data_IF_484528461524
#
_entry.id   IF_484528461524
#
_cell.length_a   1.000
_cell.length_b   1.000
_cell.length_c   1.000
_cell.angle_alpha   90.00
_cell.angle_beta   90.00
_cell.angle_gamma   90.00
#
_symmetry.space_group_name_H-M   'P 1'
#
loop_
_entity.id
_entity.type
_entity.pdbx_description
1 polymer ?
#
# COMPACT_ATOMS: atom_id res chain seq x y z
N UNK A 1 15.57 -11.01 2.93
CA UNK A 1 16.03 -9.96 2.86
C UNK A 1 14.73 -8.90 3.33
N UNK A 2 15.11 -7.90 4.55
CA UNK A 2 14.49 -7.33 5.89
C UNK A 2 14.11 -5.80 4.94
N UNK A 3 12.84 -5.34 5.03
CA UNK A 3 12.75 -3.99 4.59
C UNK A 3 11.52 -3.25 5.15
N UNK A 4 11.38 -1.77 5.47
CA UNK A 4 10.38 -0.98 6.11
C UNK A 4 9.51 -0.93 4.90
N UNK A 5 8.40 -0.97 4.77
CA UNK A 5 7.31 -0.54 3.97
C UNK A 5 6.41 0.32 4.81
N UNK A 6 6.00 1.73 4.07
CA UNK A 6 4.78 2.73 4.55
C UNK A 6 3.84 2.53 3.39
N UNK A 7 2.47 2.85 4.01
CA UNK A 7 1.36 3.22 3.33
C UNK A 7 0.62 3.89 4.05
N UNK A 8 0.39 4.96 3.59
CA UNK A 8 -0.69 6.19 3.86
C UNK A 8 -2.15 5.97 3.27
N UNK A 9 -3.49 5.45 4.28
CA UNK A 9 -4.75 5.13 3.85
C UNK A 9 -5.17 6.42 3.89
N UNK A 10 -5.84 6.96 2.05
CA UNK A 10 -6.58 8.18 2.10
C UNK A 10 -8.40 7.71 2.84
N UNK A 11 -8.58 8.94 4.00
CA UNK A 11 -9.79 8.83 3.73
C UNK A 11 -10.70 9.57 2.42
N UNK A 12 -11.56 9.08 1.60
CA UNK A 12 -12.55 9.43 1.12
C UNK A 12 -13.40 9.92 1.55
N UNK A 13 -14.12 11.00 1.37
CA UNK A 13 -15.77 11.69 1.45
C UNK A 13 -16.29 10.63 0.62
N UNK A 14 -17.35 9.68 1.23
CA UNK A 14 -18.68 9.05 1.06
C UNK A 14 -19.05 9.81 0.27
N UNK A 15 -19.92 10.64 -0.25
CA UNK A 15 -21.35 11.87 -0.15
C UNK A 15 -22.58 10.92 0.61
N UNK A 16 -22.75 11.51 1.77
CA UNK A 16 -23.79 10.73 2.45
C UNK A 16 -24.88 10.23 1.39
N UNK A 17 -24.62 8.69 1.58
CA UNK A 17 -26.26 8.33 1.47
C UNK A 17 -27.09 8.20 2.67
N UNK A 18 -28.34 9.26 2.54
CA UNK A 18 -28.95 9.03 3.45
C UNK A 18 -29.12 8.68 4.52
N UNK A 19 -29.47 9.69 6.13
CA UNK A 19 -29.71 9.30 7.34
C UNK A 19 -28.74 9.20 8.46
N UNK A 20 -27.38 9.38 7.80
CA UNK A 20 -26.62 9.27 8.76
C UNK A 20 -25.37 9.84 8.93
N UNK A 21 -25.37 10.58 10.24
CA UNK A 21 -23.70 12.04 10.11
C UNK A 21 -22.74 11.60 9.22
N UNK A 22 -22.49 11.85 8.47
CA UNK A 22 -21.65 11.55 7.55
C UNK A 22 -19.84 11.30 8.54
N UNK A 23 -19.45 10.46 8.83
CA UNK A 23 -18.15 10.12 9.25
C UNK A 23 -17.33 11.16 8.70
N UNK A 24 -16.37 11.61 9.83
CA UNK A 24 -15.26 12.36 9.57
C UNK A 24 -13.91 11.44 8.49
N UNK A 25 -13.68 12.41 7.89
CA UNK A 25 -12.34 12.02 6.56
C UNK A 25 -11.20 11.00 7.22
N UNK A 26 -11.01 12.02 8.49
CA UNK A 26 -10.58 11.06 9.80
C UNK A 26 -10.55 9.48 9.97
N UNK A 27 -11.80 9.74 10.55
CA UNK A 27 -12.03 8.08 11.30
C UNK A 27 -12.35 6.76 9.56
N UNK A 28 -12.75 7.63 8.56
CA UNK A 28 -12.71 6.94 7.46
C UNK A 28 -11.24 6.31 6.83
N UNK A 29 -9.99 6.98 7.41
CA UNK A 29 -8.51 6.81 7.15
C UNK A 29 -8.56 5.43 8.01
N UNK A 30 -8.80 6.04 9.40
CA UNK A 30 -8.17 5.26 10.38
C UNK A 30 -8.87 3.67 10.30
N UNK A 31 -10.51 3.83 9.66
CA UNK A 31 -10.58 2.05 10.04
C UNK A 31 -10.29 1.68 8.29
N UNK A 32 -10.15 2.49 7.15
CA UNK A 32 -9.45 1.57 6.26
C UNK A 32 -8.24 1.10 6.84
N UNK A 33 -7.26 2.12 7.40
CA UNK A 33 -6.05 1.24 8.28
C UNK A 33 -6.45 0.04 8.99
N UNK A 34 -7.04 0.45 10.02
CA UNK A 34 -7.24 -0.63 10.71
C UNK A 34 -7.79 -2.39 10.31
N UNK A 35 -8.67 -2.16 9.05
CA UNK A 35 -8.80 -3.06 8.37
C UNK A 35 -7.59 -3.76 7.74
N UNK A 36 -6.72 -2.76 6.97
CA UNK A 36 -5.96 -3.28 6.06
C UNK A 36 -4.50 -3.94 7.27
N UNK A 37 -4.17 -2.97 8.86
CA UNK A 37 -3.92 -4.15 9.78
C UNK A 37 -4.17 -5.48 9.84
N UNK A 38 -5.74 -5.65 9.84
CA UNK A 38 -6.01 -7.07 10.27
C UNK A 38 -5.80 -7.63 8.99
N UNK A 39 -5.58 -7.57 7.83
CA UNK A 39 -5.13 -8.33 6.80
C UNK A 39 -3.86 -8.41 7.05
N UNK A 40 -2.73 -7.45 7.13
CA UNK A 40 -1.54 -7.82 7.02
C UNK A 40 -1.17 -8.76 8.30
N UNK A 41 -1.87 -8.81 9.51
CA UNK A 41 -1.31 -9.44 10.40
C UNK A 41 -1.70 -10.91 9.98
N UNK A 42 -2.73 -11.33 9.26
CA UNK A 42 -3.28 -12.58 9.07
C UNK A 42 -3.06 -13.15 7.56
N UNK A 43 -2.35 -12.41 6.94
CA UNK A 43 -1.93 -13.01 5.70
C UNK A 43 -0.71 -14.22 5.59
N UNK A 44 -1.20 -15.43 4.76
CA UNK A 44 -0.11 -16.80 4.45
C UNK A 44 0.37 -16.22 3.01
N UNK A 45 1.25 -15.22 2.70
CA UNK A 45 1.87 -14.97 1.50
C UNK A 45 3.09 -15.35 1.33
N UNK A 46 3.23 -16.50 0.66
CA UNK A 46 4.27 -17.03 0.35
C UNK A 46 5.55 -16.37 0.32
N UNK A 47 6.73 -16.61 1.42
CA UNK A 47 8.32 -16.02 0.67
C UNK A 47 8.23 -14.47 1.01
N UNK A 48 7.42 -14.13 2.09
CA UNK A 48 6.88 -13.27 3.18
C UNK A 48 6.36 -13.06 4.51
N UNK A 49 6.91 -12.36 5.39
CA UNK A 49 6.54 -12.92 7.43
C UNK A 49 6.50 -11.15 7.60
N UNK A 50 5.62 -10.55 7.99
CA UNK A 50 5.33 -9.53 8.81
C UNK A 50 6.04 -9.38 9.90
N UNK A 51 6.99 -8.75 10.42
CA UNK A 51 7.62 -8.81 12.36
C UNK A 51 6.70 -7.72 12.40
N UNK A 52 6.39 -6.47 12.21
CA UNK A 52 5.91 -5.64 12.82
C UNK A 52 4.84 -4.79 11.99
N UNK A 53 4.21 -3.97 13.07
CA UNK A 53 3.41 -3.07 12.39
C UNK A 53 3.49 -2.12 13.42
N UNK A 54 3.81 -0.57 12.61
CA UNK A 54 3.77 0.27 13.34
C UNK A 54 2.67 1.21 13.10
N UNK A 55 1.81 2.25 13.91
CA UNK A 55 0.76 2.95 13.31
C UNK A 55 1.25 4.13 13.45
N UNK A 56 0.78 5.19 12.57
CA UNK A 56 1.45 6.84 12.55
C UNK A 56 0.33 7.45 12.60
N UNK A 57 0.48 8.91 13.46
CA UNK A 57 -0.62 9.76 13.67
C UNK A 57 -0.96 10.21 12.22
N UNK A 58 -2.19 10.34 12.13
CA UNK A 58 -3.21 10.83 11.30
C UNK A 58 -2.69 12.60 11.01
N UNK A 59 -2.67 12.66 9.74
CA UNK A 59 -2.67 13.93 9.42
C UNK A 59 -3.45 13.85 7.75
N UNK A 60 -4.08 15.80 7.81
CA UNK A 60 -4.48 15.97 6.86
C UNK A 60 -3.75 17.39 5.38
N UNK A 61 -3.74 17.15 4.68
CA UNK A 61 -3.25 17.59 3.20
C UNK A 61 -4.68 18.05 2.71
N UNK A 62 -4.20 19.57 2.07
CA UNK A 62 -4.97 19.87 1.08
C UNK A 62 -4.53 19.70 0.20
N UNK A 63 -5.91 18.96 -0.72
CA UNK A 63 -5.57 18.87 -2.19
C UNK A 63 -5.62 19.97 -3.38
N UNK A 64 -4.96 20.52 -3.63
CA UNK A 64 -5.72 21.99 -4.67
C UNK A 64 -6.40 21.99 -5.99
N UNK A 65 -5.84 19.92 -6.11
CA UNK A 65 -6.70 19.92 -7.19
C UNK A 65 -8.23 19.44 -7.06
N UNK A 66 -8.50 19.15 -6.09
CA UNK A 66 -9.80 18.94 -5.39
C UNK A 66 -10.35 19.96 -4.79
N UNK A 67 -9.94 20.76 -4.12
CA UNK A 67 -10.18 21.81 -3.70
C UNK A 67 -11.00 21.37 -1.74
N UNK A 68 -10.04 20.26 -1.54
CA UNK A 68 -10.35 19.58 -0.24
C UNK A 68 -9.53 19.55 0.80
N UNK A 69 -9.83 18.65 1.63
CA UNK A 69 -8.78 18.69 2.85
C UNK A 69 -9.26 16.81 3.08
N UNK A 70 -7.91 16.74 2.45
CA UNK A 70 -7.81 14.94 2.40
C UNK A 70 -7.27 14.10 4.11
N UNK A 71 -8.00 13.48 4.53
CA UNK A 71 -6.85 12.53 6.11
C UNK A 71 -6.52 11.33 5.43
N UNK A 72 -5.01 11.47 5.59
CA UNK A 72 -4.52 10.01 5.65
C UNK A 72 -3.72 9.47 7.27
N UNK A 73 -4.49 7.98 7.36
CA UNK A 73 -3.77 7.29 8.06
C UNK A 73 -2.59 6.40 7.60
N UNK A 74 -1.16 6.88 8.31
CA UNK A 74 -0.01 6.42 7.66
C UNK A 74 0.27 4.52 8.72
N UNK A 75 0.62 3.81 8.19
CA UNK A 75 1.18 2.52 8.22
C UNK A 75 2.41 1.83 7.84
N UNK A 76 3.73 2.06 8.92
CA UNK A 76 4.56 1.38 8.81
C UNK A 76 5.01 0.34 8.97
N UNK A 77 5.25 -0.70 8.29
CA UNK A 77 5.41 -2.28 8.49
C UNK A 77 7.26 -2.90 7.94
N UNK A 78 7.24 -3.71 8.80
CA UNK A 78 8.73 -4.65 8.98
C UNK A 78 8.43 -6.13 8.47
N UNK A 79 8.74 -6.18 7.56
CA UNK A 79 8.70 -7.27 6.45
C UNK A 79 10.21 -8.17 5.79
N UNK A 80 9.65 -9.64 6.41
CA UNK A 80 10.93 -10.30 5.34
C UNK A 80 10.15 -10.38 4.41
N UNK A 81 11.09 -10.71 3.02
CA UNK A 81 10.83 -11.34 1.90
C UNK A 81 12.20 -12.42 1.61
N UNK A 82 11.58 -13.18 0.94
CA UNK A 82 12.64 -14.09 0.43
C UNK A 82 13.01 -13.42 -0.94
N UNK A 83 12.75 -13.10 -1.75
CA UNK A 83 13.43 -12.09 -3.03
C UNK A 83 12.71 -10.79 -2.87
N UNK A 84 13.28 -10.14 -4.13
CA UNK A 84 13.18 -8.78 -4.40
C UNK A 84 11.46 -9.02 -5.33
N UNK A 85 11.21 -10.14 -5.79
CA UNK A 85 10.12 -10.37 -6.44
C UNK A 85 8.88 -10.07 -5.72
N UNK A 86 9.37 -10.24 -4.24
CA UNK A 86 7.94 -10.84 -3.32
C UNK A 86 7.82 -8.87 -2.76
N UNK A 87 8.34 -8.39 -3.10
CA UNK A 87 8.41 -6.69 -2.50
C UNK A 87 7.58 -5.80 -3.54
N UNK A 88 7.74 -6.56 -4.54
CA UNK A 88 6.74 -5.70 -5.78
C UNK A 88 5.31 -6.22 -5.28
N UNK A 89 4.65 -6.70 -5.01
CA UNK A 89 3.31 -6.52 -4.25
C UNK A 89 2.97 -5.39 -3.36
N UNK A 90 3.94 -4.86 -2.69
CA UNK A 90 3.97 -3.59 -1.48
C UNK A 90 3.71 -2.64 -2.46
N UNK A 91 4.75 -2.58 -3.80
CA UNK A 91 4.91 -0.84 -4.01
C UNK A 91 3.64 -0.85 -5.40
N UNK A 92 2.99 -1.65 -5.62
CA UNK A 92 2.02 -1.40 -6.85
C UNK A 92 0.50 -1.15 -6.26
N UNK A 93 0.57 -1.06 -4.49
CA UNK A 93 -0.46 -0.42 -4.15
C UNK A 93 -0.27 0.87 -4.32
N UNK A 94 -1.79 1.54 -4.34
CA UNK A 94 -2.05 2.95 -4.26
C UNK A 94 -1.79 3.99 -3.14
N UNK A 95 -1.42 3.39 -2.32
CA UNK A 95 -1.68 4.03 -0.57
C UNK A 95 0.09 3.82 -0.44
N UNK A 96 0.83 3.06 -1.36
CA UNK A 96 2.23 3.25 -1.11
C UNK A 96 2.63 4.74 -1.15
N UNK A 97 3.62 4.43 -0.24
CA UNK A 97 5.03 5.80 -0.18
C UNK A 97 5.95 5.60 0.17
N UNK A 98 6.63 4.62 0.53
CA UNK A 98 8.31 4.85 0.91
C UNK A 98 8.37 3.20 0.91
N UNK A 99 9.77 2.61 0.72
CA UNK A 99 10.06 1.83 0.88
C UNK A 99 11.46 1.76 1.05
N UNK A 100 12.12 1.39 2.19
CA UNK A 100 13.44 1.18 2.66
C UNK A 100 14.07 -0.38 3.03
N UNK A 101 15.11 -0.81 2.21
CA UNK A 101 15.91 -2.16 1.93
C UNK A 101 16.83 -2.00 3.50
N UNK A 102 16.26 -2.63 4.49
CA UNK A 102 17.07 -2.69 5.79
C UNK A 102 18.95 -3.56 5.89
N UNK A 103 18.23 -4.89 4.77
CA UNK A 103 18.84 -6.20 4.77
C UNK A 103 18.25 -6.75 3.55
N UNK A 104 19.56 -6.99 2.56
CA UNK A 104 21.01 -6.64 2.55
C UNK A 104 21.13 -5.79 2.46
N UNK A 105 22.52 -4.72 2.71
CA UNK A 105 23.09 -3.99 2.69
C UNK A 105 22.94 -3.41 0.79
N UNK A 106 23.45 -4.71 -0.14
CA UNK A 106 23.24 -4.25 -1.56
C UNK A 106 22.42 -5.33 -2.10
N UNK A 107 22.44 -5.56 -2.92
CA UNK A 107 21.64 -6.28 -3.92
C UNK A 107 22.06 -6.31 -4.95
N UNK A 108 23.04 -7.49 -5.78
CA UNK A 108 23.26 -7.86 -7.07
C UNK A 108 22.48 -8.70 -7.87
N UNK A 109 22.28 -8.22 -9.07
CA UNK A 109 21.25 -8.83 -9.98
C UNK A 109 22.18 -9.31 -11.34
N UNK A 110 21.48 -10.65 -11.64
CA UNK A 110 22.59 -10.87 -13.08
C UNK A 110 21.79 -9.90 -14.01
N UNK A 111 21.79 -10.03 -15.40
CA UNK A 111 20.74 -9.52 -16.24
C UNK A 111 19.74 -10.50 -16.59
N UNK A 112 19.86 -11.61 -16.50
CA UNK A 112 18.91 -12.61 -16.19
C UNK A 112 17.68 -12.19 -15.28
N UNK A 113 18.74 -12.11 -13.99
CA UNK A 113 17.31 -11.63 -13.07
C UNK A 113 16.65 -10.23 -13.01
N UNK A 114 17.52 -9.46 -13.39
CA UNK A 114 16.99 -8.21 -13.77
C UNK A 114 15.89 -7.94 -15.02
N UNK A 115 16.14 -9.24 -16.18
CA UNK A 115 14.86 -9.06 -16.96
C UNK A 115 13.83 -9.67 -16.63
N UNK A 116 14.16 -10.62 -15.62
CA UNK A 116 12.44 -11.03 -14.91
C UNK A 116 12.24 -10.41 -14.49
N UNK A 117 12.94 -9.90 -13.58
CA UNK A 117 11.83 -8.27 -12.53
C UNK A 117 11.83 -7.61 -13.34
N UNK A 118 11.74 -7.24 -14.47
CA UNK A 118 11.27 -5.99 -15.43
C UNK A 118 10.52 -6.08 -15.90
N UNK A 119 10.30 -7.71 -16.44
CA UNK A 119 8.90 -8.42 -16.75
C UNK A 119 8.18 -8.11 -16.02
N UNK A 120 8.55 -9.16 -14.56
CA UNK A 120 7.12 -9.21 -13.92
C UNK A 120 6.87 -7.36 -13.18
N UNK A 121 7.28 -6.73 -13.19
CA UNK A 121 7.27 -5.34 -12.78
C UNK A 121 5.81 -4.91 -13.83
N UNK A 122 6.25 -5.13 -15.47
CA UNK A 122 5.14 -5.14 -16.57
C UNK A 122 4.05 -5.93 -16.18
N UNK A 123 4.38 -6.96 -16.02
CA UNK A 123 3.12 -7.95 -16.25
C UNK A 123 2.18 -7.82 -14.67
N UNK A 124 2.66 -7.24 -13.68
CA UNK A 124 1.60 -6.55 -13.05
C UNK A 124 1.44 -5.63 -12.87
N UNK A 125 1.80 -4.21 -13.29
CA UNK A 125 1.05 -3.09 -13.67
C UNK A 125 0.19 -3.16 -14.68
N UNK A 126 0.21 -3.97 -15.68
CA UNK A 126 -1.25 -4.44 -16.61
C UNK A 126 -1.87 -5.49 -16.09
N UNK A 127 -1.70 -5.76 -15.15
CA UNK A 127 -2.67 -6.72 -14.42
C UNK A 127 -3.50 -5.16 -14.06
N UNK A 128 -2.77 -4.58 -12.93
CA UNK A 128 -3.38 -3.74 -12.19
C UNK A 128 -4.34 -2.99 -12.89
N UNK A 129 -3.89 -2.25 -14.26
CA UNK A 129 -4.49 -1.35 -15.19
C UNK A 129 -5.97 -1.96 -15.31
N UNK A 130 -5.55 -3.44 -15.96
CA UNK A 130 -6.75 -3.84 -16.22
C UNK A 130 -8.05 -4.03 -15.27
N UNK A 131 -7.43 -4.52 -14.30
CA UNK A 131 -8.43 -4.34 -12.96
C UNK A 131 -8.53 -2.99 -12.59
N UNK A 132 -8.43 -2.35 -12.77
CA UNK A 132 -9.60 -0.72 -12.33
C UNK A 132 -10.13 -0.16 -13.88
N UNK A 133 -9.28 -1.06 -14.64
CA UNK A 133 -11.00 -0.79 -16.43
C UNK A 133 -11.82 -1.36 -15.84
N UNK A 134 -11.82 -2.85 -15.71
CA UNK A 134 -13.03 -3.50 -14.78
C UNK A 134 -14.16 -2.74 -14.06
N UNK A 135 -13.09 -2.47 -12.71
CA UNK A 135 -14.22 -1.35 -11.80
C UNK A 135 -14.26 -0.32 -12.30
N UNK A 136 -13.96 0.59 -13.42
CA UNK A 136 -14.40 1.61 -13.75
C UNK A 136 -15.63 1.54 -14.74
N UNK A 137 -15.62 -0.33 -15.35
CA UNK A 137 -17.08 -0.37 -16.21
C UNK A 137 -18.10 -0.98 -15.22
N UNK A 138 -18.01 -1.20 -13.94
CA UNK A 138 -19.00 -1.59 -13.30
C UNK A 138 -19.78 -0.13 -12.45
#
# INVERSE_FOLDING_TARGET
MKFKVRFDYKGKHRPARLFFGGKKNEEVALEIRDQQVALWRNIPFQGLHVDDIELGEIYNVYDEELDEEVSYAPLEMMVYADCLEDMLRFILREEFRRIEILEPRSIHLSNKETEKLLFKINELMQQRIQQKQKENNR
#
